data_IF_455860463564
#
_entry.id   IF_455860463564
#
_cell.length_a   1.000
_cell.length_b   1.000
_cell.length_c   1.000
_cell.angle_alpha   90.00
_cell.angle_beta   90.00
_cell.angle_gamma   90.00
#
_symmetry.space_group_name_H-M   'P 1'
#
loop_
_entity.id
_entity.type
_entity.pdbx_description
1 polymer ?
#
# COMPACT_ATOMS: atom_id res chain seq x y z
N UNK A 1 4.51 -70.65 29.74
CA UNK A 1 3.05 -70.80 30.08
C UNK A 1 2.18 -70.04 29.61
N UNK A 2 1.39 -70.62 28.45
CA UNK A 2 0.53 -69.52 27.62
C UNK A 2 0.58 -67.98 26.93
N UNK A 3 0.76 -67.84 26.18
CA UNK A 3 0.28 -67.29 24.55
C UNK A 3 -1.03 -66.29 25.41
N UNK A 4 -0.43 -65.10 24.40
CA UNK A 4 -1.81 -64.49 23.75
C UNK A 4 -1.16 -63.31 22.71
N UNK A 5 -1.17 -63.75 21.66
CA UNK A 5 -1.52 -62.91 20.43
C UNK A 5 -2.91 -62.61 20.09
N UNK A 6 -3.09 -61.79 19.39
CA UNK A 6 -4.26 -61.41 18.13
C UNK A 6 -4.33 -60.36 18.08
N UNK A 7 -3.93 -59.79 16.75
CA UNK A 7 -4.49 -60.04 15.29
C UNK A 7 -5.39 -58.62 15.11
N UNK A 8 -5.07 -57.85 14.10
CA UNK A 8 -6.06 -57.40 13.29
C UNK A 8 -6.45 -58.36 12.18
N UNK A 9 -8.13 -58.10 12.55
CA UNK A 9 -8.54 -58.43 11.33
C UNK A 9 -9.96 -57.52 10.90
N UNK A 10 -10.04 -57.68 9.35
CA UNK A 10 -10.75 -56.34 8.23
C UNK A 10 -12.23 -56.91 8.78
N UNK A 11 -12.81 -55.73 8.42
CA UNK A 11 -14.44 -55.96 7.44
C UNK A 11 -14.83 -54.73 6.93
N UNK A 12 -14.90 -55.47 5.40
CA UNK A 12 -15.68 -54.44 5.06
C UNK A 12 -17.76 -54.52 4.73
N UNK A 13 -18.43 -53.67 5.12
CA UNK A 13 -19.76 -53.84 4.65
C UNK A 13 -20.41 -52.82 3.48
N UNK A 14 -21.13 -52.97 2.29
CA UNK A 14 -21.84 -52.30 1.40
C UNK A 14 -22.81 -52.28 2.07
N UNK A 15 -24.07 -51.93 2.23
CA UNK A 15 -25.44 -51.58 1.98
C UNK A 15 -25.67 -50.09 1.27
N UNK A 16 -25.84 -49.85 -0.20
CA UNK A 16 -26.85 -49.46 -0.91
C UNK A 16 -27.79 -48.55 -1.34
N UNK A 17 -27.90 -47.69 -2.25
CA UNK A 17 -29.13 -47.15 -2.83
C UNK A 17 -30.17 -46.37 -2.12
N UNK A 18 -30.54 -45.08 -2.22
CA UNK A 18 -31.57 -44.51 -2.33
C UNK A 18 -31.74 -43.20 -2.87
N UNK A 19 -32.24 -43.40 -4.34
CA UNK A 19 -31.90 -41.83 -5.35
C UNK A 19 -33.62 -41.75 -4.79
N UNK A 20 -34.03 -40.33 -4.61
CA UNK A 20 -35.61 -40.09 -4.22
C UNK A 20 -35.67 -38.96 -5.34
N UNK A 21 -36.06 -39.36 -6.49
CA UNK A 21 -36.71 -38.49 -7.78
C UNK A 21 -38.33 -38.05 -7.26
N UNK A 22 -38.57 -36.81 -7.69
CA UNK A 22 -40.11 -36.40 -7.54
C UNK A 22 -40.19 -35.98 -8.94
N UNK A 23 -41.62 -36.26 -9.46
CA UNK A 23 -41.37 -35.78 -10.76
C UNK A 23 -42.46 -34.50 -10.12
N UNK A 24 -42.03 -33.47 -11.03
CA UNK A 24 -42.89 -32.31 -11.32
C UNK A 24 -44.16 -32.25 -12.41
N UNK A 25 -45.11 -32.28 -12.01
CA UNK A 25 -46.22 -32.40 -12.71
C UNK A 25 -46.82 -31.17 -13.66
N UNK A 26 -46.33 -30.63 -14.45
CA UNK A 26 -47.01 -29.68 -14.88
C UNK A 26 -49.06 -29.46 -15.04
N UNK A 27 -49.67 -28.65 -14.69
CA UNK A 27 -50.94 -29.00 -15.24
C UNK A 27 -51.07 -27.15 -15.04
N UNK A 28 -51.58 -26.34 -16.41
CA UNK A 28 -52.07 -25.58 -17.04
C UNK A 28 -53.70 -25.47 -16.05
N UNK A 29 -54.62 -24.48 -15.85
CA UNK A 29 -55.67 -24.26 -16.07
C UNK A 29 -56.63 -22.68 -15.48
N UNK A 30 -56.77 -21.66 -16.19
CA UNK A 30 -57.00 -20.51 -16.33
C UNK A 30 -58.84 -20.71 -15.42
N UNK A 31 -59.12 -19.70 -14.83
CA UNK A 31 -60.29 -19.32 -14.62
C UNK A 31 -60.33 -18.16 -13.37
N UNK A 32 -61.49 -16.82 -14.37
CA UNK A 32 -61.29 -15.67 -13.36
C UNK A 32 -62.51 -15.48 -13.02
N UNK A 33 -62.26 -14.55 -11.63
CA UNK A 33 -63.22 -14.21 -10.74
C UNK A 33 -62.90 -13.29 -9.81
N UNK A 34 -63.38 -11.75 -10.23
CA UNK A 34 -63.11 -10.43 -9.89
C UNK A 34 -63.99 -10.81 -8.17
N UNK A 35 -63.41 -9.92 -7.19
CA UNK A 35 -64.57 -8.78 -6.65
C UNK A 35 -63.40 -9.47 -4.83
N UNK A 36 -63.37 -7.73 -4.48
CA UNK A 36 -62.77 -7.11 -3.40
C UNK A 36 -61.17 -6.64 -3.06
N UNK A 37 -60.97 -5.05 -3.50
CA UNK A 37 -60.10 -4.65 -3.43
C UNK A 37 -60.31 -4.30 -1.45
N UNK A 38 -59.22 -4.68 -0.80
CA UNK A 38 -58.89 -4.77 0.34
C UNK A 38 -57.60 -4.07 0.53
N UNK A 39 -57.64 -2.56 1.23
CA UNK A 39 -55.62 -2.24 1.15
C UNK A 39 -55.17 -2.63 2.71
N UNK A 40 -54.47 -3.87 2.07
CA UNK A 40 -53.72 -3.78 3.54
C UNK A 40 -52.26 -5.27 2.70
N UNK A 41 -50.81 -4.54 2.84
CA UNK A 41 -50.03 -5.52 2.75
C UNK A 41 -49.00 -5.98 1.33
N UNK A 42 -48.31 -4.97 1.59
CA UNK A 42 -46.94 -5.23 0.71
C UNK A 42 -46.38 -5.69 -0.76
N UNK A 43 -46.14 -4.67 -0.99
CA UNK A 43 -45.18 -4.14 -1.78
C UNK A 43 -43.71 -4.74 -1.51
N UNK A 44 -43.38 -5.78 -1.95
CA UNK A 44 -41.90 -5.90 -1.75
C UNK A 44 -41.62 -6.24 -3.54
N UNK A 45 -41.35 -5.51 -4.17
CA UNK A 45 -40.27 -5.12 -5.12
C UNK A 45 -40.11 -3.86 -5.37
N UNK A 46 -38.45 -3.55 -4.38
CA UNK A 46 -38.66 -2.22 -4.70
C UNK A 46 -36.88 -1.91 -3.65
N UNK A 47 -35.97 -2.80 -4.07
CA UNK A 47 -34.59 -2.82 -3.33
C UNK A 47 -33.65 -3.00 -4.14
N UNK A 48 -33.60 -1.76 -5.18
CA UNK A 48 -32.16 -1.83 -5.98
C UNK A 48 -31.12 -0.50 -5.44
N UNK A 49 -31.84 -0.17 -4.36
CA UNK A 49 -31.14 0.93 -3.52
C UNK A 49 -30.85 0.37 -2.28
N UNK A 50 -29.35 -0.40 -2.22
CA UNK A 50 -28.88 -0.04 -0.42
C UNK A 50 -28.31 1.01 -0.47
N UNK A 51 -28.56 1.61 -0.41
CA UNK A 51 -28.32 2.86 0.73
C UNK A 51 -26.59 2.99 1.22
N UNK A 52 -26.41 3.56 -0.48
CA UNK A 52 -25.22 4.48 0.01
C UNK A 52 -26.18 6.42 0.16
N UNK A 53 -26.43 6.26 1.58
CA UNK A 53 -27.15 7.94 2.05
C UNK A 53 -26.59 8.95 1.27
N UNK A 54 -26.96 9.42 0.71
CA UNK A 54 -27.16 10.89 -0.44
C UNK A 54 -27.51 12.26 1.44
N UNK A 55 -26.97 11.39 2.21
CA UNK A 55 -26.26 12.27 3.13
C UNK A 55 -25.07 12.99 3.41
N UNK A 56 -24.78 14.15 3.45
CA UNK A 56 -24.20 14.73 3.26
C UNK A 56 -22.38 14.54 3.25
N UNK A 57 -22.03 14.49 2.48
CA UNK A 57 -20.34 14.11 2.33
C UNK A 57 -19.35 14.45 3.21
N UNK A 58 -19.97 15.12 4.27
CA UNK A 58 -18.87 16.24 5.65
C UNK A 58 -17.92 15.54 5.92
N UNK A 59 -16.87 15.41 6.03
CA UNK A 59 -15.66 15.06 6.76
C UNK A 59 -16.42 15.11 8.36
N UNK A 60 -16.02 14.02 9.39
CA UNK A 60 -16.31 14.11 10.64
C UNK A 60 -15.77 15.17 11.19
N UNK A 61 -15.42 16.34 11.03
CA UNK A 61 -15.07 17.36 12.06
C UNK A 61 -16.51 17.35 13.06
N UNK A 62 -15.70 17.43 14.35
CA UNK A 62 -16.54 18.19 15.57
C UNK A 62 -16.00 19.06 16.41
N UNK A 63 -17.20 19.73 17.36
CA UNK A 63 -16.38 20.91 18.13
C UNK A 63 -15.15 20.34 18.83
N UNK A 64 -14.83 18.97 19.08
CA UNK A 64 -13.40 19.13 19.72
C UNK A 64 -12.38 18.88 18.21
N UNK A 65 -12.40 18.89 17.10
CA UNK A 65 -11.63 18.66 16.13
C UNK A 65 -10.64 19.62 16.10
N UNK A 66 -9.41 19.33 16.39
CA UNK A 66 -8.05 20.19 16.25
C UNK A 66 -7.53 20.65 15.16
N UNK A 67 -7.51 22.23 14.37
CA UNK A 67 -7.32 22.20 12.97
C UNK A 67 -5.56 22.89 13.30
N UNK A 68 -4.63 22.10 12.57
CA UNK A 68 -3.06 21.95 12.63
C UNK A 68 -2.28 22.43 11.21
N UNK A 69 -2.35 23.00 10.39
CA UNK A 69 -1.64 23.08 9.14
C UNK A 69 -3.44 23.04 8.34
N UNK A 70 -2.74 21.90 7.39
CA UNK A 70 -3.48 21.36 6.36
C UNK A 70 -4.80 20.24 6.45
N UNK A 71 -4.56 20.48 8.00
CA UNK A 71 -5.18 18.67 8.17
C UNK A 71 -6.22 19.54 9.68
N UNK A 72 -7.57 19.01 9.60
CA UNK A 72 -7.85 18.70 11.04
C UNK A 72 -7.79 17.55 11.76
N UNK A 73 -7.92 17.09 12.69
CA UNK A 73 -7.69 15.75 13.59
C UNK A 73 -8.28 15.62 15.09
N UNK A 74 -8.54 14.20 15.72
CA UNK A 74 -9.03 14.16 16.79
C UNK A 74 -8.35 13.30 17.25
N UNK A 75 -8.08 13.80 19.02
CA UNK A 75 -7.10 12.90 19.93
C UNK A 75 -8.18 11.20 19.74
N UNK A 76 -7.17 10.19 19.60
CA UNK A 76 -7.69 8.73 19.76
C UNK A 76 -6.42 8.47 20.91
N UNK A 77 -6.65 6.71 21.22
CA UNK A 77 -5.89 6.28 22.19
C UNK A 77 -4.26 5.85 21.53
N UNK A 78 -3.47 6.41 22.00
CA UNK A 78 -2.10 6.44 21.59
C UNK A 78 -1.66 7.49 20.46
N UNK A 79 -2.52 8.28 19.92
CA UNK A 79 -2.32 9.18 18.66
C UNK A 79 -3.38 10.13 18.61
N UNK A 80 -3.40 10.35 17.24
CA UNK A 80 -4.64 11.20 16.64
C UNK A 80 -4.46 10.47 15.49
N UNK A 81 -6.69 11.12 14.63
CA UNK A 81 -6.96 10.63 13.88
C UNK A 81 -7.40 11.70 13.03
N UNK A 82 -6.78 11.80 11.90
CA UNK A 82 -7.00 13.01 10.78
C UNK A 82 -8.13 12.85 10.15
N UNK A 83 -9.14 13.95 10.74
CA UNK A 83 -10.69 13.41 10.03
C UNK A 83 -11.18 14.77 9.13
N UNK A 84 -10.22 15.79 9.00
CA UNK A 84 -10.40 15.91 7.25
C UNK A 84 -8.87 16.78 6.73
N UNK A 85 -9.04 17.18 5.22
CA UNK A 85 -7.48 17.63 4.82
C UNK A 85 -8.48 18.69 4.00
N UNK A 86 -7.26 19.97 4.51
CA UNK A 86 -7.80 21.18 3.69
C UNK A 86 -6.81 21.56 3.32
N UNK A 87 -5.69 20.93 2.64
CA UNK A 87 -4.77 21.87 2.17
C UNK A 87 -4.37 22.06 0.72
N UNK A 88 -3.55 22.54 -0.04
CA UNK A 88 -3.71 22.54 -1.60
C UNK A 88 -3.88 21.49 -2.19
N UNK A 89 -3.41 20.33 -2.39
CA UNK A 89 -3.54 19.19 -2.92
C UNK A 89 -2.12 19.01 -3.29
N UNK A 90 -1.85 18.00 -4.66
CA UNK A 90 -0.63 17.87 -5.39
C UNK A 90 -0.42 16.33 -4.65
N UNK A 91 0.82 16.25 -4.64
CA UNK A 91 1.77 14.84 -4.32
C UNK A 91 1.54 15.26 -2.58
N UNK A 92 0.72 14.73 -1.76
CA UNK A 92 0.82 14.80 -0.06
C UNK A 92 1.18 13.68 0.74
N UNK A 93 2.30 14.37 1.58
CA UNK A 93 3.30 13.40 2.58
C UNK A 93 2.69 13.84 3.34
N UNK A 94 1.68 12.81 4.23
CA UNK A 94 1.41 12.76 5.46
C UNK A 94 2.31 12.98 6.49
N UNK A 95 2.33 13.84 7.61
CA UNK A 95 3.55 13.49 8.45
C UNK A 95 3.16 12.82 9.56
N UNK A 96 4.31 11.58 10.02
CA UNK A 96 4.45 10.80 10.87
C UNK A 96 3.44 11.12 12.45
N UNK A 97 4.06 12.50 12.40
CA UNK A 97 3.46 13.45 13.59
C UNK A 97 2.73 14.80 13.31
N UNK A 98 2.07 15.01 13.96
CA UNK A 98 1.40 16.45 14.17
C UNK A 98 1.38 16.70 15.16
N UNK A 99 1.53 18.38 15.70
CA UNK A 99 1.76 18.54 16.90
C UNK A 99 2.47 17.78 18.05
N UNK A 100 3.64 16.85 17.96
CA UNK A 100 4.14 16.20 18.16
C UNK A 100 2.90 14.77 18.65
N UNK A 101 1.87 14.69 18.09
CA UNK A 101 1.20 13.18 18.24
C UNK A 101 1.20 12.49 17.06
N UNK A 102 1.28 10.94 17.01
CA UNK A 102 1.60 9.96 16.11
C UNK A 102 0.14 10.67 15.58
N UNK A 103 0.48 10.34 14.02
CA UNK A 103 -0.74 10.03 13.15
C UNK A 103 -1.04 8.65 13.18
N UNK A 104 -1.92 8.19 13.72
CA UNK A 104 -2.73 6.31 13.55
C UNK A 104 -3.59 6.42 12.60
N UNK A 105 -4.00 7.14 12.19
CA UNK A 105 -5.78 6.96 11.46
C UNK A 105 -5.83 7.78 10.58
N UNK A 106 -6.62 7.92 9.54
CA UNK A 106 -7.48 8.45 8.46
C UNK A 106 -8.82 8.29 8.49
N UNK A 107 -9.30 8.94 9.29
CA UNK A 107 -10.44 8.48 9.44
C UNK A 107 -11.89 8.99 8.03
N UNK A 108 -13.10 8.68 8.46
CA UNK A 108 -14.02 8.97 7.39
C UNK A 108 -14.11 10.10 6.58
N UNK A 109 -14.07 9.82 5.41
CA UNK A 109 -14.06 10.83 4.26
C UNK A 109 -13.01 12.30 4.44
N UNK A 110 -12.07 11.77 5.41
CA UNK A 110 -10.68 12.52 5.62
C UNK A 110 -10.69 13.26 4.41
N UNK A 111 -10.41 12.97 3.02
CA UNK A 111 -9.89 13.53 1.81
C UNK A 111 -10.71 13.28 0.99
N UNK A 112 -12.35 13.17 1.14
CA UNK A 112 -13.09 12.94 -0.05
C UNK A 112 -13.55 14.12 -0.63
N UNK A 113 -13.28 13.80 -2.33
CA UNK A 113 -13.66 14.88 -3.16
C UNK A 113 -12.46 15.77 -3.42
N UNK A 114 -11.10 15.44 -3.18
CA UNK A 114 -9.90 16.15 -3.39
C UNK A 114 -9.11 15.69 -4.54
N UNK A 115 -10.13 16.91 -5.53
CA UNK A 115 -9.69 16.77 -6.88
C UNK A 115 -8.23 17.12 -7.63
N UNK A 116 -7.33 18.61 -6.30
CA UNK A 116 -6.73 18.33 -6.20
C UNK A 116 -5.05 17.46 -6.07
N UNK A 117 -5.61 16.60 -5.16
CA UNK A 117 -4.38 15.40 -4.99
C UNK A 117 -4.09 14.57 -6.11
N UNK A 118 -3.10 14.76 -5.86
CA UNK A 118 -2.34 13.44 -7.21
C UNK A 118 -1.85 13.12 -6.93
N UNK A 119 -1.00 12.90 -5.66
CA UNK A 119 -0.12 11.75 -5.06
C UNK A 119 -0.27 11.55 -3.09
N UNK A 120 -0.31 10.21 -2.83
CA UNK A 120 -0.49 10.28 -1.24
C UNK A 120 0.43 9.02 -0.94
N UNK A 121 1.66 9.69 0.22
CA UNK A 121 2.36 9.11 1.29
C UNK A 121 1.96 8.88 2.64
N UNK A 122 1.79 7.86 3.04
CA UNK A 122 1.28 7.25 3.98
C UNK A 122 2.59 7.29 4.94
N UNK A 123 2.81 7.54 6.19
CA UNK A 123 3.76 7.17 7.10
C UNK A 123 3.54 5.70 7.45
N UNK A 124 4.74 5.09 7.82
CA UNK A 124 4.30 3.56 8.93
C UNK A 124 4.04 4.38 9.98
N UNK A 125 3.63 4.88 10.72
CA UNK A 125 2.11 5.28 11.67
C UNK A 125 1.27 4.96 11.44
N UNK A 126 0.77 4.81 10.35
CA UNK A 126 -0.78 4.82 9.69
C UNK A 126 -0.93 3.29 10.28
N UNK A 127 -2.29 3.12 10.83
CA UNK A 127 -2.85 1.60 11.19
C UNK A 127 -4.50 1.44 10.02
N UNK A 128 -5.20 2.28 9.83
CA UNK A 128 -6.11 2.07 9.61
C UNK A 128 -6.63 3.59 8.61
N UNK A 129 -7.36 3.12 7.50
CA UNK A 129 -7.88 3.93 6.54
C UNK A 129 -9.55 3.55 7.03
N UNK A 130 -10.13 4.53 7.06
CA UNK A 130 -11.74 4.89 7.82
C UNK A 130 -12.56 4.65 6.27
N UNK A 131 -13.93 4.41 5.91
CA UNK A 131 -14.85 4.57 5.10
C UNK A 131 -14.10 5.70 4.47
N UNK A 132 -14.56 5.48 3.18
CA UNK A 132 -14.32 6.76 2.31
C UNK A 132 -13.33 8.13 2.43
N UNK A 133 -11.96 7.21 2.93
CA UNK A 133 -10.83 8.03 3.19
C UNK A 133 -10.47 9.07 2.07
N UNK A 134 -10.29 8.45 1.03
CA UNK A 134 -10.13 9.04 -0.34
C UNK A 134 -11.09 9.08 -1.31
N UNK A 135 -12.46 8.89 -1.26
CA UNK A 135 -13.13 8.74 -2.12
C UNK A 135 -13.65 9.88 -2.79
N UNK A 136 -13.43 9.51 -4.24
CA UNK A 136 -13.40 10.23 -5.26
C UNK A 136 -12.62 11.15 -5.66
N UNK A 137 -11.01 10.94 -5.85
CA UNK A 137 -10.05 11.84 -5.99
C UNK A 137 -9.64 11.26 -7.12
N UNK A 138 -10.51 12.14 -8.33
CA UNK A 138 -10.18 11.76 -9.21
C UNK A 138 -9.07 11.71 -10.18
N UNK A 139 -7.94 12.31 -9.72
CA UNK A 139 -6.17 12.49 -10.08
C UNK A 139 -5.71 11.64 -9.67
N UNK A 140 -6.09 11.15 -8.07
CA UNK A 140 -5.00 10.43 -7.51
C UNK A 140 -4.44 9.52 -8.29
N UNK A 141 -3.04 9.69 -8.86
CA UNK A 141 -2.28 8.56 -10.22
C UNK A 141 -1.54 7.79 -8.57
N UNK A 142 -1.28 7.94 -7.92
CA UNK A 142 0.06 7.45 -6.81
C UNK A 142 -0.54 7.07 -5.32
N UNK A 143 -0.10 5.90 -4.52
CA UNK A 143 -0.37 5.78 -3.13
C UNK A 143 0.67 5.14 -2.58
N UNK A 144 1.49 5.26 -1.79
CA UNK A 144 1.91 4.57 -0.81
C UNK A 144 1.71 4.51 0.29
N UNK A 145 1.35 3.21 0.77
CA UNK A 145 0.20 2.66 1.82
C UNK A 145 1.20 2.82 3.41
N UNK A 146 2.37 3.02 3.48
CA UNK A 146 3.11 2.27 4.18
C UNK A 146 2.82 1.58 4.92
N UNK A 147 3.94 0.87 5.68
CA UNK A 147 4.50 -0.58 6.38
C UNK A 147 3.53 -0.96 7.47
N UNK A 148 2.86 0.46 7.78
CA UNK A 148 2.18 -0.01 9.22
C UNK A 148 0.97 -0.71 9.04
N UNK A 149 0.14 -0.13 7.89
CA UNK A 149 -1.45 -0.15 7.55
C UNK A 149 -2.19 -1.63 7.85
N UNK A 150 -2.80 -1.48 8.94
CA UNK A 150 -3.73 -3.05 9.31
C UNK A 150 -5.04 -2.81 7.94
N UNK A 151 -5.78 -1.94 7.74
CA UNK A 151 -6.98 -1.88 7.52
C UNK A 151 -7.23 -0.69 6.75
N UNK A 152 -7.95 -1.35 5.28
CA UNK A 152 -8.27 -0.51 4.40
C UNK A 152 -9.95 -0.37 4.00
N UNK A 153 -10.67 0.82 5.01
CA UNK A 153 -12.22 0.83 4.81
C UNK A 153 -12.50 0.64 3.49
N UNK A 154 -14.26 0.43 3.39
CA UNK A 154 -14.68 0.45 2.53
C UNK A 154 -14.75 1.86 1.80
N UNK A 155 -15.36 1.81 0.40
CA UNK A 155 -14.62 2.37 -0.84
C UNK A 155 -13.51 3.06 -0.25
N UNK A 156 -12.71 3.38 0.52
CA UNK A 156 -11.56 4.44 0.37
C UNK A 156 -11.11 4.71 -0.47
N UNK A 157 -10.63 4.78 -1.88
CA UNK A 157 -9.96 4.71 -3.14
C UNK A 157 -10.95 4.98 -4.33
N UNK A 158 -12.69 4.38 -3.88
CA UNK A 158 -13.40 4.48 -4.82
C UNK A 158 -13.30 5.45 -5.93
N UNK A 159 -13.21 5.61 -6.77
CA UNK A 159 -12.89 6.59 -7.75
C UNK A 159 -12.03 6.95 -7.96
N UNK A 160 -11.15 7.08 -7.76
CA UNK A 160 -9.61 7.13 -8.34
C UNK A 160 -8.94 7.00 -9.08
N UNK A 161 -9.88 7.57 -10.51
CA UNK A 161 -9.93 7.37 -11.37
C UNK A 161 -8.39 7.74 -12.17
N UNK A 162 -7.36 8.39 -11.76
CA UNK A 162 -5.83 8.13 -12.61
C UNK A 162 -5.33 6.87 -11.45
N UNK A 163 -5.08 6.70 -11.01
CA UNK A 163 -4.28 5.55 -9.56
C UNK A 163 -4.56 4.02 -11.10
N UNK A 164 -2.81 4.02 -11.29
CA UNK A 164 -2.78 2.95 -12.40
C UNK A 164 -2.05 1.51 -11.66
N UNK A 165 -1.48 1.62 -10.74
CA UNK A 165 -1.33 0.43 -9.52
C UNK A 165 -1.15 0.98 -8.67
N UNK A 166 -1.23 -0.02 -7.32
CA UNK A 166 -1.11 -0.30 -6.16
C UNK A 166 -0.23 -1.71 -5.52
N UNK A 167 0.32 -1.45 -4.61
CA UNK A 167 0.80 -1.94 -3.58
C UNK A 167 0.18 -2.06 -2.61
N UNK A 168 -0.78 -3.14 -1.82
CA UNK A 168 -1.11 -3.94 -0.85
C UNK A 168 0.25 -4.62 0.23
N UNK A 169 0.17 -3.66 1.42
CA UNK A 169 1.30 -3.99 2.22
C UNK A 169 0.84 -5.31 2.79
N UNK A 170 2.54 -6.05 3.24
CA UNK A 170 2.15 -7.52 3.97
C UNK A 170 0.92 -7.24 5.30
N UNK A 171 1.57 -6.46 5.68
CA UNK A 171 0.62 -6.01 7.41
C UNK A 171 -0.65 -6.11 6.86
N UNK A 172 -1.36 -5.28 6.04
CA UNK A 172 -2.73 -5.07 5.71
C UNK A 172 -3.68 -6.33 6.01
N UNK A 173 -4.16 -6.63 7.01
CA UNK A 173 -5.04 -7.70 6.84
C UNK A 173 -6.75 -7.66 6.78
N UNK A 174 -7.17 -6.98 6.30
CA UNK A 174 -8.33 -6.51 5.58
C UNK A 174 -8.36 -5.31 4.38
N UNK A 175 -9.44 -5.61 3.58
CA UNK A 175 -9.87 -4.53 2.84
C UNK A 175 -11.50 -4.76 2.55
N UNK A 176 -11.73 -3.64 2.66
CA UNK A 176 -13.36 -3.22 2.87
C UNK A 176 -13.94 -3.15 1.01
N UNK A 177 -15.52 -3.11 1.55
CA UNK A 177 -16.19 -3.35 -0.02
C UNK A 177 -15.82 -2.02 -0.71
N UNK A 178 -15.98 -2.34 -1.76
CA UNK A 178 -16.06 -1.60 -2.98
C UNK A 178 -14.75 -0.21 -2.78
N UNK A 179 -13.38 -0.91 -2.23
CA UNK A 179 -12.60 -0.12 -1.76
C UNK A 179 -11.91 0.35 -2.90
N UNK A 180 -11.99 -0.46 -4.07
CA UNK A 180 -11.06 0.38 -5.44
C UNK A 180 -12.32 0.14 -6.59
N UNK A 181 -13.35 0.36 -6.55
CA UNK A 181 -14.34 0.05 -7.38
C UNK A 181 -14.25 1.90 -8.28
N UNK A 182 -14.54 1.52 -9.66
CA UNK A 182 -14.59 2.97 -10.22
C UNK A 182 -12.47 3.69 -10.36
N UNK A 183 -11.62 2.90 -9.87
CA UNK A 183 -10.44 3.48 -10.68
C UNK A 183 -10.37 2.68 -11.90
N UNK A 184 -10.52 3.13 -12.86
CA UNK A 184 -10.46 2.78 -14.26
C UNK A 184 -9.26 2.74 -14.85
N UNK A 185 -8.16 3.33 -14.74
CA UNK A 185 -6.97 3.22 -14.66
C UNK A 185 -6.01 2.13 -13.93
N UNK A 186 -6.53 1.59 -13.11
CA UNK A 186 -5.88 0.36 -12.21
C UNK A 186 -5.53 -0.81 -13.41
N UNK A 187 -4.91 -1.15 -13.63
CA UNK A 187 -4.28 -2.15 -14.37
C UNK A 187 -3.95 -3.01 -13.27
N UNK A 188 -2.94 -3.10 -12.24
CA UNK A 188 -2.21 -3.60 -11.43
C UNK A 188 -2.43 -3.45 -10.19
N UNK A 189 -2.60 -4.75 -9.45
CA UNK A 189 -2.67 -4.34 -8.10
C UNK A 189 -1.65 -5.54 -7.55
N UNK A 190 -0.36 -5.48 -6.67
CA UNK A 190 0.28 -6.29 -5.94
C UNK A 190 0.14 -6.63 -4.47
N UNK A 191 -0.30 -7.97 -4.44
CA UNK A 191 -0.73 -7.92 -2.68
C UNK A 191 0.34 -8.84 -2.38
N UNK A 192 0.52 -8.07 -0.85
CA UNK A 192 1.84 -9.30 0.19
C UNK A 192 1.56 -9.66 1.12
N UNK A 193 0.33 -9.40 1.31
CA UNK A 193 -0.32 -10.31 2.43
C UNK A 193 -0.73 -11.61 1.87
N UNK A 194 -0.42 -13.14 2.33
CA UNK A 194 -0.98 -14.42 1.76
C UNK A 194 -2.56 -14.48 2.17
N UNK A 195 -2.69 -14.15 3.55
CA UNK A 195 -4.07 -13.88 4.38
C UNK A 195 -4.83 -13.13 4.78
N UNK A 196 -5.02 -12.58 3.93
CA UNK A 196 -5.62 -10.98 4.14
C UNK A 196 -7.60 -11.37 4.18
N UNK A 197 -8.34 -10.62 4.12
CA UNK A 197 -9.55 -10.88 4.11
C UNK A 197 -10.33 -9.85 3.11
N UNK A 198 -10.96 -10.28 2.03
CA UNK A 198 -11.46 -9.30 1.41
C UNK A 198 -12.53 -9.28 1.34
N UNK A 199 -13.49 -7.94 1.72
CA UNK A 199 -15.24 -8.02 2.77
C UNK A 199 -16.00 -7.93 0.91
N UNK A 200 -16.64 -8.86 0.64
CA UNK A 200 -17.24 -8.90 -0.98
C UNK A 200 -16.81 -8.30 -1.93
N UNK A 201 -17.39 -7.77 -2.99
CA UNK A 201 -16.02 -7.13 -4.24
C UNK A 201 -15.65 -6.15 -4.10
N UNK A 202 -14.16 -5.84 -3.72
CA UNK A 202 -13.12 -4.73 -3.86
C UNK A 202 -12.89 -3.89 -4.79
N UNK A 203 -13.41 -4.52 -6.18
CA UNK A 203 -12.62 -4.06 -7.32
C UNK A 203 -13.77 -3.71 -8.15
N UNK A 204 -15.61 -3.92 -7.65
CA UNK A 204 -16.49 -3.45 -8.70
C UNK A 204 -16.16 -4.13 -10.28
N UNK A 205 -16.38 -3.09 -11.24
CA UNK A 205 -16.32 -3.49 -12.56
C UNK A 205 -15.06 -3.04 -13.39
N UNK A 206 -14.10 -3.13 -12.83
CA UNK A 206 -12.55 -2.52 -13.43
C UNK A 206 -12.19 -3.36 -14.47
N UNK A 207 -12.10 -2.96 -15.78
CA UNK A 207 -11.60 -3.36 -17.25
C UNK A 207 -10.46 -3.74 -17.00
N UNK A 208 -9.74 -4.83 -17.07
CA UNK A 208 -8.44 -5.74 -17.48
C UNK A 208 -7.61 -5.21 -16.17
N UNK A 209 -8.02 -4.97 -14.78
CA UNK A 209 -6.44 -5.49 -13.91
C UNK A 209 -6.51 -6.76 -13.65
N UNK A 210 -4.89 -6.94 -13.39
CA UNK A 210 -4.48 -8.14 -12.86
C UNK A 210 -3.87 -8.09 -11.51
N UNK A 211 -4.54 -9.19 -10.37
CA UNK A 211 -4.08 -9.65 -9.29
C UNK A 211 -2.62 -10.36 -9.28
N UNK A 212 -1.42 -9.40 -8.58
CA UNK A 212 -0.68 -10.05 -8.03
C UNK A 212 -0.61 -10.69 -7.14
N UNK A 213 -0.03 -11.91 -6.64
CA UNK A 213 0.10 -12.73 -4.86
C UNK A 213 0.64 -13.39 -4.76
N UNK A 214 0.50 -14.19 -4.01
CA UNK A 214 1.08 -15.52 -3.80
C UNK A 214 0.64 -16.53 -4.20
N UNK A 215 0.61 -17.74 -4.95
CA UNK A 215 -0.21 -19.18 -4.98
C UNK A 215 -0.22 -19.59 -3.56
N UNK A 216 -1.92 -19.81 -3.88
CA UNK A 216 -2.67 -20.40 -3.03
C UNK A 216 -3.23 -19.48 -1.48
N UNK A 217 -2.97 -17.99 -2.01
CA UNK A 217 -3.67 -16.89 -1.44
C UNK A 217 -4.44 -16.55 -0.81
N UNK A 218 -5.29 -16.21 -0.52
CA UNK A 218 -6.13 -15.05 -0.35
C UNK A 218 -6.77 -14.40 -1.89
N UNK A 219 -5.89 -13.79 -2.16
CA UNK A 219 -5.70 -12.97 -3.70
C UNK A 219 -5.94 -14.14 -4.74
N UNK A 220 -5.01 -14.94 -4.33
CA UNK A 220 -5.31 -15.80 -6.10
C UNK A 220 -6.58 -16.41 -5.69
N UNK A 221 -7.20 -16.76 -4.31
CA UNK A 221 -8.73 -17.23 -4.20
C UNK A 221 -9.80 -16.28 -5.01
N UNK A 222 -9.35 -14.91 -4.32
CA UNK A 222 -10.47 -13.80 -4.78
C UNK A 222 -10.07 -13.91 -6.32
N UNK A 223 -9.21 -13.54 -7.00
CA UNK A 223 -8.77 -13.81 -8.41
C UNK A 223 -9.59 -14.82 -9.32
N UNK A 224 -9.30 -15.98 -9.15
CA UNK A 224 -10.41 -17.13 -9.44
C UNK A 224 -11.48 -17.01 -9.29
N UNK A 225 -12.22 -16.35 -8.17
CA UNK A 225 -13.60 -16.06 -7.77
C UNK A 225 -14.45 -15.23 -8.36
N UNK A 226 -13.99 -14.24 -8.77
CA UNK A 226 -14.17 -12.88 -9.64
C UNK A 226 -13.30 -12.93 -11.18
N UNK A 227 -13.07 -14.12 -12.03
CA UNK A 227 -12.44 -14.09 -12.82
C UNK A 227 -11.57 -13.12 -13.23
N UNK A 228 -10.51 -12.77 -12.39
CA UNK A 228 -9.55 -11.92 -12.93
C UNK A 228 -8.42 -12.62 -12.87
N UNK A 229 -7.33 -12.17 -14.12
CA UNK A 229 -5.95 -12.81 -13.91
C UNK A 229 -5.29 -12.04 -13.03
N UNK A 230 -4.58 -13.36 -12.97
CA UNK A 230 -3.86 -13.91 -11.65
C UNK A 230 -2.37 -13.91 -12.00
N UNK A 231 -1.01 -13.12 -10.83
CA UNK A 231 -0.21 -13.64 -11.35
C UNK A 231 0.76 -13.79 -10.17
N UNK A 232 1.45 -14.60 -10.19
CA UNK A 232 1.97 -15.75 -9.37
C UNK A 232 3.44 -14.89 -8.86
N UNK A 233 3.43 -14.30 -7.43
CA UNK A 233 4.76 -13.90 -7.20
C UNK A 233 5.73 -14.25 -6.84
N UNK A 234 7.08 -14.01 -6.56
CA UNK A 234 8.20 -14.44 -6.07
C UNK A 234 8.08 -15.54 -4.15
N UNK A 235 8.47 -16.77 -4.20
CA UNK A 235 7.91 -17.03 -2.79
C UNK A 235 8.43 -16.39 -1.50
N UNK A 236 9.38 -15.92 -1.66
CA UNK A 236 10.26 -14.97 -0.69
C UNK A 236 10.05 -13.70 -1.04
N UNK A 237 9.96 -12.61 0.55
CA UNK A 237 9.86 -11.63 0.67
C UNK A 237 10.53 -11.49 0.85
N UNK A 238 11.29 -9.58 0.32
CA UNK A 238 12.79 -8.95 0.46
C UNK A 238 12.74 -8.13 1.07
N UNK A 239 12.85 -7.69 2.47
CA UNK A 239 13.51 -6.96 3.17
C UNK A 239 14.64 -6.23 2.66
N UNK A 240 14.74 -4.88 3.05
CA UNK A 240 15.80 -3.74 2.88
C UNK A 240 15.97 -3.21 4.17
N UNK A 241 17.16 -3.24 4.49
CA UNK A 241 17.41 -2.40 5.53
C UNK A 241 18.22 -1.30 5.65
N UNK A 242 18.27 -0.17 6.33
CA UNK A 242 19.33 0.87 5.83
C UNK A 242 19.68 1.73 6.68
N UNK A 243 20.74 2.98 7.08
CA UNK A 243 20.66 3.33 8.52
C UNK A 243 21.50 4.77 7.59
N UNK A 244 21.21 5.56 7.87
CA UNK A 244 22.33 7.27 7.57
C UNK A 244 22.54 7.72 8.82
N UNK A 245 24.48 7.77 8.46
CA UNK A 245 25.08 9.32 8.66
C UNK A 245 24.56 10.54 9.08
N UNK A 246 24.30 11.36 10.09
CA UNK A 246 23.14 12.54 9.85
C UNK A 246 24.52 13.28 10.81
N UNK A 247 24.73 14.74 10.39
CA UNK A 247 25.54 15.66 10.96
C UNK A 247 25.12 15.72 12.34
N UNK A 248 26.16 16.33 13.01
CA UNK A 248 25.66 16.21 14.47
C UNK A 248 25.10 15.20 15.72
N UNK A 249 24.60 14.54 14.87
CA UNK A 249 23.70 13.02 15.10
C UNK A 249 24.74 11.80 15.34
N UNK A 250 25.14 11.38 13.97
CA UNK A 250 26.21 9.99 14.02
C UNK A 250 24.99 9.30 13.53
N UNK A 251 25.59 7.57 13.24
CA UNK A 251 24.33 6.76 12.61
C UNK A 251 23.19 6.68 13.31
N UNK A 252 22.34 6.72 12.24
CA UNK A 252 20.88 6.33 13.13
C UNK A 252 21.14 4.73 13.42
N UNK A 253 19.40 4.30 13.57
CA UNK A 253 18.85 3.24 13.61
C UNK A 253 18.69 2.98 12.72
N UNK A 254 19.25 0.84 12.29
CA UNK A 254 18.25 0.93 11.04
C UNK A 254 17.08 1.01 10.79
N UNK A 255 16.67 1.25 9.87
CA UNK A 255 15.40 1.25 9.18
C UNK A 255 14.99 0.51 8.22
N UNK A 256 13.44 -0.03 8.20
CA UNK A 256 13.29 -0.91 7.23
C UNK A 256 12.00 -0.43 6.35
N UNK A 257 12.21 -0.98 4.83
CA UNK A 257 11.31 -0.62 4.28
C UNK A 257 10.58 0.17 4.13
N UNK A 258 10.73 1.72 3.02
CA UNK A 258 9.84 2.58 3.18
C UNK A 258 9.76 3.64 4.72
N UNK A 259 10.90 3.32 5.93
CA UNK A 259 10.58 4.33 6.50
C UNK A 259 11.75 5.10 6.46
N UNK A 260 11.19 6.15 6.78
CA UNK A 260 12.49 7.35 7.40
C UNK A 260 13.39 7.02 7.35
N UNK A 261 14.70 7.11 7.21
CA UNK A 261 16.06 7.12 7.39
C UNK A 261 17.05 8.69 7.24
N UNK A 262 17.36 9.22 8.66
CA UNK A 262 17.51 11.10 8.42
C UNK A 262 16.61 11.91 9.63
N UNK A 263 16.60 12.90 9.12
CA UNK A 263 16.39 13.91 10.02
C UNK A 263 15.49 15.05 9.24
N UNK A 264 14.06 14.45 8.32
CA UNK A 264 13.75 15.55 7.28
C UNK A 264 13.19 17.05 8.27
N UNK A 265 13.34 18.21 7.48
CA UNK A 265 13.29 19.61 7.89
C UNK A 265 13.84 19.96 9.11
N UNK A 266 14.66 18.85 9.48
CA UNK A 266 15.36 19.87 10.90
C UNK A 266 16.37 20.27 10.14
N UNK A 267 17.02 20.48 9.01
CA UNK A 267 17.99 21.28 8.36
C UNK A 267 19.77 20.76 8.09
N UNK A 268 19.74 19.19 8.64
CA UNK A 268 20.53 18.68 9.11
C UNK A 268 21.50 17.30 7.77
N UNK A 269 22.32 17.44 7.21
CA UNK A 269 22.72 16.75 6.21
C UNK A 269 22.62 15.42 6.37
N UNK A 270 22.64 14.35 5.57
CA UNK A 270 23.03 13.11 5.62
C UNK A 270 24.66 13.14 4.79
N UNK A 271 25.66 12.48 5.69
CA UNK A 271 27.00 12.29 5.13
C UNK A 271 27.31 10.99 4.93
N UNK A 272 26.39 10.08 4.81
CA UNK A 272 26.80 8.63 4.51
C UNK A 272 25.83 7.79 4.97
N UNK A 273 25.95 6.53 4.06
CA UNK A 273 24.50 5.39 3.84
C UNK A 273 25.22 3.86 4.10
N UNK A 274 24.30 3.17 4.55
CA UNK A 274 24.30 1.72 4.65
C UNK A 274 23.29 1.32 4.45
N UNK A 275 23.01 0.30 3.37
CA UNK A 275 22.00 -0.50 3.02
C UNK A 275 22.25 -2.01 2.70
N UNK A 276 21.43 -3.18 2.94
CA UNK A 276 21.68 -4.22 3.27
C UNK A 276 20.27 -5.00 2.82
N UNK A 277 20.33 -6.06 2.25
CA UNK A 277 19.28 -6.89 1.89
C UNK A 277 19.42 -7.72 2.47
N UNK A 278 18.24 -8.31 3.23
CA UNK A 278 18.61 -9.81 4.01
C UNK A 278 18.44 -10.92 3.17
N UNK A 279 19.56 -11.90 2.57
CA UNK A 279 19.65 -12.34 1.67
C UNK A 279 19.88 -14.18 2.68
N UNK A 280 18.79 -13.93 3.35
CA UNK A 280 18.60 -15.45 4.01
C UNK A 280 17.64 -16.24 2.96
N UNK A 281 17.35 -15.64 2.09
CA UNK A 281 16.30 -16.63 1.69
C UNK A 281 16.08 -15.93 0.30
N UNK A 282 16.73 -15.24 -0.42
CA UNK A 282 16.58 -14.94 -1.36
C UNK A 282 18.87 -14.19 -2.05
N UNK A 283 18.56 -15.15 -3.09
CA UNK A 283 20.16 -14.36 -3.39
C UNK A 283 19.88 -13.25 -4.50
N UNK A 284 20.00 -11.73 -3.97
CA UNK A 284 19.76 -10.69 -4.35
C UNK A 284 21.02 -10.04 -3.35
N UNK A 285 21.56 -8.83 -4.30
CA UNK A 285 22.42 -8.38 -3.95
C UNK A 285 22.00 -6.76 -3.60
N UNK A 286 21.94 -5.87 -2.97
CA UNK A 286 21.79 -4.33 -3.05
C UNK A 286 23.20 -3.88 -3.28
N UNK A 287 23.13 -2.96 -4.20
CA UNK A 287 24.44 -2.07 -4.98
C UNK A 287 24.32 -0.88 -5.21
N UNK A 288 24.94 0.11 -4.08
CA UNK A 288 24.80 1.42 -4.16
C UNK A 288 25.99 2.64 -4.30
N UNK A 289 25.86 3.59 -4.75
CA UNK A 289 26.72 4.81 -4.74
C UNK A 289 25.99 6.26 -4.04
N UNK A 290 27.04 7.42 -4.21
CA UNK A 290 26.36 8.35 -3.54
C UNK A 290 27.31 9.55 -4.19
N UNK A 291 26.81 10.60 -4.57
CA UNK A 291 26.93 11.54 -5.03
C UNK A 291 27.53 12.68 -3.62
N UNK A 292 28.48 13.00 -3.16
CA UNK A 292 29.21 14.01 -1.90
C UNK A 292 29.73 15.17 -2.89
N UNK A 293 29.32 15.96 -1.49
CA UNK A 293 29.83 17.30 -2.34
C UNK A 293 31.55 17.46 -2.17
N UNK A 294 32.49 18.27 -3.26
CA UNK A 294 33.32 18.10 -3.62
C UNK A 294 34.03 17.31 -3.77
N UNK A 295 33.72 15.53 -3.84
CA UNK A 295 34.03 14.64 -4.08
C UNK A 295 33.58 13.92 -5.34
N UNK A 296 31.91 14.10 -5.76
CA UNK A 296 31.60 13.56 -7.10
C UNK A 296 30.13 12.35 -6.56
N UNK A 297 30.30 11.61 -7.12
CA UNK A 297 29.90 10.27 -7.55
C UNK A 297 30.99 9.12 -6.85
N UNK A 298 31.07 8.04 -5.50
CA UNK A 298 31.93 7.60 -4.68
C UNK A 298 31.96 6.31 -5.59
N UNK A 299 32.83 5.45 -5.90
CA UNK A 299 32.51 3.90 -6.32
C UNK A 299 31.35 3.02 -5.63
N UNK A 300 31.02 2.39 -6.48
CA UNK A 300 29.92 1.96 -6.04
C UNK A 300 30.72 0.31 -5.34
N UNK A 301 28.96 0.69 -4.03
CA UNK A 301 29.57 -0.71 -2.89
C UNK A 301 28.28 -1.34 -3.00
N UNK A 302 28.38 -2.95 -2.11
CA UNK A 302 27.40 -3.30 -1.63
C UNK A 302 26.89 -3.74 -0.18
N UNK A 303 25.89 -4.11 -0.13
CA UNK A 303 25.54 -4.95 1.00
C UNK A 303 25.78 -4.68 2.73
N UNK A 304 25.67 -3.51 3.12
CA UNK A 304 25.90 -2.78 4.25
C UNK A 304 27.56 -2.26 4.52
N UNK A 305 28.28 -2.14 3.35
CA UNK A 305 29.26 -1.22 3.16
C UNK A 305 28.81 0.07 3.17
N UNK A 306 29.99 1.23 3.41
CA UNK A 306 29.73 2.34 3.41
C UNK A 306 29.92 3.34 2.44
N UNK A 307 28.62 3.82 1.49
CA UNK A 307 28.66 4.83 0.66
C UNK A 307 28.84 6.11 1.36
N UNK A 308 29.56 7.14 0.89
CA UNK A 308 29.47 8.54 1.44
C UNK A 308 30.79 8.73 2.66
N UNK A 309 30.87 9.50 3.80
CA UNK A 309 31.57 10.19 4.20
C UNK A 309 31.11 9.90 5.88
N UNK A 310 32.01 9.87 6.60
CA UNK A 310 31.86 10.25 8.19
C UNK A 310 33.01 10.88 8.75
N UNK A 311 32.79 12.17 9.48
CA UNK A 311 33.42 12.83 10.03
C UNK A 311 34.20 13.99 9.10
N UNK A 312 34.23 14.05 7.81
CA UNK A 312 34.81 14.89 7.08
C UNK A 312 33.72 16.24 6.55
N UNK A 313 32.50 16.40 7.42
CA UNK A 313 31.22 17.07 6.99
C UNK A 313 30.85 17.70 5.83
N UNK A 314 31.10 16.51 4.81
CA UNK A 314 30.46 16.59 3.37
C UNK A 314 28.91 16.23 3.18
N UNK A 315 28.37 17.10 2.62
CA UNK A 315 26.67 16.37 2.38
C UNK A 315 27.11 15.39 1.69
N UNK A 316 25.88 14.35 1.09
CA UNK A 316 25.45 14.23 0.14
C UNK A 316 24.23 14.63 -0.61
N UNK A 317 24.74 14.12 -1.56
CA UNK A 317 23.88 15.93 -2.36
C UNK A 317 22.91 14.11 -3.80
N UNK A 318 23.16 13.23 -3.23
CA UNK A 318 22.34 12.06 -4.86
C UNK A 318 23.23 10.85 -4.07
N UNK A 319 22.46 10.02 -5.12
CA UNK A 319 22.10 8.33 -4.40
C UNK A 319 21.75 7.86 -5.78
N UNK A 320 22.44 6.28 -5.71
CA UNK A 320 21.74 5.50 -7.04
C UNK A 320 22.02 4.50 -6.17
N UNK A 321 21.15 3.45 -6.39
CA UNK A 321 20.86 2.56 -5.96
C UNK A 321 20.30 1.10 -7.26
N UNK A 322 20.66 0.13 -7.37
CA UNK A 322 20.77 -1.17 -8.13
C UNK A 322 20.52 -2.07 -7.47
N UNK A 323 20.11 -3.71 -7.98
CA UNK A 323 20.20 -4.98 -7.52
C UNK A 323 20.83 -5.57 -8.15
N UNK A 324 21.40 -7.09 -7.92
CA UNK A 324 22.59 -7.38 -8.18
C UNK A 324 22.52 -8.98 -7.86
N UNK A 325 23.12 -9.93 -7.81
CA UNK A 325 22.80 -11.62 -7.54
C UNK A 325 22.35 -12.36 -8.73
N UNK A 326 21.49 -13.22 -8.11
CA UNK A 326 21.12 -13.93 -9.02
C UNK A 326 19.46 -14.38 -9.56
N UNK A 327 18.87 -13.53 -8.39
CA UNK A 327 17.60 -13.30 -7.91
C UNK A 327 17.43 -12.18 -8.24
N UNK A 328 18.11 -11.26 -8.66
CA UNK A 328 18.18 -9.56 -8.72
C UNK A 328 16.37 -9.21 -9.49
N UNK A 329 16.71 -10.16 -10.81
CA UNK A 329 15.52 -10.02 -11.86
C UNK A 329 13.98 -10.02 -11.94
N UNK A 330 13.92 -10.59 -9.67
CA UNK A 330 12.67 -11.10 -9.66
C UNK A 330 12.24 -9.77 -8.83
N UNK A 331 12.94 -8.82 -9.01
CA UNK A 331 12.78 -7.90 -7.82
C UNK A 331 12.78 -6.33 -8.37
N UNK A 332 12.80 -5.41 -7.92
CA UNK A 332 12.82 -3.73 -8.11
C UNK A 332 12.70 -2.93 -6.80
N UNK A 333 14.35 -2.32 -6.81
CA UNK A 333 14.14 -1.56 -6.16
C UNK A 333 13.88 0.40 -6.46
N UNK A 334 12.89 0.34 -5.37
CA UNK A 334 12.43 2.08 -5.62
C UNK A 334 12.99 2.68 -4.37
N UNK A 335 13.26 4.03 -4.87
CA UNK A 335 13.92 4.87 -3.42
C UNK A 335 13.66 6.22 -4.20
N UNK A 336 13.43 7.36 -2.78
CA UNK A 336 13.57 8.16 -2.90
C UNK A 336 13.88 9.14 -2.05
N UNK A 337 14.57 10.38 -2.06
CA UNK A 337 14.83 11.37 -1.49
C UNK A 337 14.59 12.68 -0.65
N UNK A 338 14.62 12.99 0.70
CA UNK A 338 14.18 14.15 0.42
C UNK A 338 15.61 15.41 0.36
N UNK A 339 15.67 16.14 -0.08
CA UNK A 339 16.24 17.46 -0.76
C UNK A 339 15.85 18.71 -0.11
N UNK A 340 17.06 18.95 0.25
CA UNK A 340 16.84 20.72 0.72
C UNK A 340 15.66 21.84 -0.25
N UNK A 341 15.15 22.49 0.09
CA UNK A 341 14.50 23.26 -0.91
C UNK A 341 13.39 22.52 -1.09
N UNK A 342 13.36 21.17 -2.00
CA UNK A 342 12.92 20.59 -3.09
C UNK A 342 11.30 19.80 -2.11
N UNK A 343 12.15 19.43 -1.30
CA UNK A 343 10.91 18.15 -0.13
C UNK A 343 11.79 16.54 -0.25
N UNK A 344 10.47 15.84 -0.78
CA UNK A 344 10.58 14.69 -0.96
C UNK A 344 10.51 15.10 -2.55
N UNK A 345 11.89 14.31 -3.34
CA UNK A 345 11.69 14.08 -4.29
C UNK A 345 11.09 13.06 -4.85
N UNK A 346 10.67 12.72 -6.33
CA UNK A 346 9.91 11.19 -6.77
C UNK A 346 10.54 10.11 -6.94
N UNK A 347 10.38 9.01 -7.03
CA UNK A 347 11.05 7.77 -6.57
C UNK A 347 11.92 7.58 -8.00
N UNK A 348 13.13 7.06 -7.42
CA UNK A 348 13.88 6.48 -8.52
C UNK A 348 13.90 4.75 -8.60
N UNK A 349 14.00 4.49 -10.02
CA UNK A 349 13.99 2.91 -9.34
C UNK A 349 15.39 2.20 -10.53
N UNK A 350 15.87 1.17 -9.87
CA UNK A 350 16.54 0.72 -10.73
C UNK A 350 17.85 1.15 -11.06
N UNK A 351 18.83 1.73 -10.53
CA UNK A 351 20.06 2.04 -11.29
C UNK A 351 19.66 3.99 -11.44
N UNK A 352 18.43 4.07 -11.50
CA UNK A 352 18.51 5.60 -11.57
C UNK A 352 19.34 6.70 -11.03
N UNK A 353 19.23 7.80 -10.95
CA UNK A 353 20.17 8.64 -10.05
C UNK A 353 18.48 9.21 -9.05
N UNK A 354 18.73 9.50 -7.56
CA UNK A 354 18.10 10.26 -7.07
C UNK A 354 18.89 11.43 -6.44
N UNK A 355 18.36 12.60 -6.12
CA UNK A 355 18.63 13.87 -5.40
C UNK A 355 19.55 15.16 -6.21
N UNK A 356 20.17 15.94 -6.16
CA UNK A 356 20.26 17.13 -6.68
C UNK A 356 21.65 17.45 -6.81
N UNK A 357 21.89 16.65 -7.90
CA UNK A 357 23.67 16.92 -8.44
C UNK A 357 24.32 17.98 -8.50
N UNK A 358 25.54 18.47 -7.73
CA UNK A 358 25.67 20.01 -8.47
C UNK A 358 25.08 21.29 -7.81
N UNK A 359 24.16 21.03 -7.47
CA UNK A 359 23.11 22.04 -6.92
C UNK A 359 23.43 22.56 -5.53
N UNK A 360 24.64 21.85 -4.77
CA UNK A 360 24.81 22.32 -3.37
C UNK A 360 23.58 22.36 -2.39
N UNK A 361 22.56 21.54 -2.80
CA UNK A 361 21.58 21.05 -2.06
C UNK A 361 22.06 19.80 -1.06
N UNK A 362 21.77 19.55 0.19
CA UNK A 362 21.82 18.61 1.44
C UNK A 362 20.44 17.37 0.83
N UNK A 363 20.82 16.33 1.17
CA UNK A 363 19.68 15.43 1.52
C UNK A 363 19.75 15.26 3.02
N UNK A 364 18.23 15.25 3.00
CA UNK A 364 18.18 15.39 4.63
C UNK A 364 17.01 13.81 5.38
N UNK A 365 16.71 13.23 4.22
CA UNK A 365 16.55 11.52 4.36
C UNK A 365 16.31 10.90 3.37
N UNK A 366 15.81 9.21 3.39
CA UNK A 366 15.71 8.73 2.36
C UNK A 366 14.64 7.36 2.92
N UNK A 367 14.17 7.26 2.02
CA UNK A 367 13.18 5.99 1.52
C UNK A 367 13.75 5.08 0.73
N UNK A 368 13.82 3.64 1.09
CA UNK A 368 14.03 2.72 0.53
C UNK A 368 13.29 1.44 0.40
N UNK A 369 12.37 1.08 -0.60
CA UNK A 369 11.93 -0.44 -0.71
C UNK A 369 12.11 -1.30 -1.72
N UNK A 370 12.05 -2.59 -1.74
CA UNK A 370 12.20 -3.88 -2.23
C UNK A 370 10.94 -4.33 -2.70
N UNK A 371 10.61 -4.64 -3.81
CA UNK A 371 9.13 -4.93 -4.08
C UNK A 371 9.41 -5.98 -5.45
N UNK A 372 8.29 -7.10 -5.70
CA UNK A 372 8.51 -7.79 -6.21
C UNK A 372 8.29 -6.97 -8.32
N UNK A 373 9.42 -8.22 -8.85
CA UNK A 373 9.11 -7.50 -10.47
C UNK A 373 8.54 -6.86 -10.72
N UNK A 374 8.30 -5.20 -11.66
CA UNK A 374 7.31 -4.98 -12.16
C UNK A 374 5.73 -4.31 -11.42
N UNK A 375 6.56 -4.81 -9.80
CA UNK A 375 5.22 -3.56 -9.10
C UNK A 375 5.20 -2.50 -9.44
N UNK A 376 4.53 -1.80 -8.99
CA UNK A 376 3.76 -0.25 -9.03
C UNK A 376 4.46 0.63 -8.46
N UNK A 377 5.36 1.64 -9.20
CA UNK A 377 6.15 2.65 -8.29
C UNK A 377 5.73 2.99 -6.96
N UNK A 378 5.64 2.89 -5.79
CA UNK A 378 5.16 3.58 -4.49
C UNK A 378 4.53 5.22 -5.04
N UNK A 379 5.41 5.92 -5.57
CA UNK A 379 4.59 7.31 -6.04
C UNK A 379 5.35 7.58 -7.57
N UNK A 380 4.91 9.14 -7.86
CA UNK A 380 5.45 9.77 -8.66
C UNK A 380 7.16 8.94 -8.99
N UNK A 381 7.39 8.90 -10.74
CA UNK A 381 8.86 8.93 -10.37
C UNK A 381 9.15 9.42 -11.87
N UNK A 382 8.64 11.00 -11.82
CA UNK A 382 8.78 11.64 -13.00
C UNK A 382 10.19 12.48 -12.79
N UNK A 383 10.13 13.11 -11.72
CA UNK A 383 11.65 13.75 -10.95
C UNK A 383 12.30 13.27 -10.01
N UNK A 384 13.15 12.25 -10.50
CA UNK A 384 13.42 11.64 -9.00
C UNK A 384 14.92 12.52 -9.00
N UNK A 385 15.56 13.18 -9.78
CA UNK A 385 16.87 13.39 -9.82
C UNK A 385 17.42 15.17 -10.99
N UNK A 386 17.71 15.87 -10.39
CA UNK A 386 17.96 17.16 -10.94
C UNK A 386 19.33 17.50 -11.17
N UNK A 387 19.71 17.69 -11.95
CA UNK A 387 21.61 17.85 -12.20
C UNK A 387 21.45 19.60 -12.77
N UNK A 388 22.81 20.17 -11.94
CA UNK A 388 23.45 21.39 -12.71
C UNK A 388 24.45 21.27 -13.47
N UNK A 389 24.91 20.11 -13.73
CA UNK A 389 26.25 19.69 -14.13
C UNK A 389 26.08 18.97 -15.58
N UNK A 390 24.99 19.35 -16.52
CA UNK A 390 24.70 19.67 -17.67
C UNK A 390 25.35 20.33 -18.87
#
# INVERSE_FOLDING_TARGET
MKRYLKQMISGLIIISMGIFLMPMSISAEAENSETGITESEQIMTLETDKILDQGENTPEITINSVHSGDYWYDDIAGGIRIVSYTGSGGNVDIPATIDGKIVLEIGTDAFNGRTSLTGLNLPNSVRSLGMRSFYNCPNLDSVFLGNGLITIGNGSFWGAQALTGIIIPNTVTSVGYAAFTNCNALTKITILNSSMSFDGDVFGTIPHLTIYGYAGSTADSYAYANLRPFVTLPSSYVDVYYSTHVQNVGWQSSKKNGEISGTVGQGLRLEGIKILIDNSEVDAVIQYQTHVQNIGWQPMVSNGALSGTTGLSLRLEGIKIELDGVEWNKYDAYYRVHAQNYGWMDWAKNGQSAGTEGMSLRLEGIQIIVVPKDSAAPGSTATPFISSLN
#
